data_IF_394304630971
#
_entry.id   IF_394304630971
#
_cell.length_a   1.000
_cell.length_b   1.000
_cell.length_c   1.000
_cell.angle_alpha   90.00
_cell.angle_beta   90.00
_cell.angle_gamma   90.00
#
_symmetry.space_group_name_H-M   'P 1'
#
loop_
_entity.id
_entity.type
_entity.pdbx_description
1 polymer ?
#
# COMPACT_ATOMS: atom_id res chain seq x y z
N UNK A 1 -51.26 -55.74 71.89
CA UNK A 1 -49.92 -54.83 72.14
C UNK A 1 -49.67 -54.66 70.53
N UNK A 2 -50.36 -52.77 70.13
CA UNK A 2 -49.83 -52.33 68.53
C UNK A 2 -48.87 -51.90 68.68
N UNK A 3 -48.54 -51.92 67.22
CA UNK A 3 -47.19 -51.46 66.62
C UNK A 3 -47.26 -50.35 66.45
N UNK A 4 -45.95 -49.21 66.93
CA UNK A 4 -46.04 -47.59 66.12
C UNK A 4 -45.76 -47.44 64.98
N UNK A 5 -46.60 -47.14 63.97
CA UNK A 5 -46.06 -46.84 62.86
C UNK A 5 -45.24 -45.70 62.84
N UNK A 6 -43.66 -45.34 62.26
CA UNK A 6 -42.78 -44.64 61.80
C UNK A 6 -43.01 -44.11 60.19
N UNK A 7 -43.64 -42.59 60.60
CA UNK A 7 -43.97 -42.00 59.18
C UNK A 7 -42.40 -41.57 58.98
N UNK A 8 -41.62 -41.92 57.51
CA UNK A 8 -40.51 -41.61 57.02
C UNK A 8 -40.79 -40.33 55.78
N UNK A 9 -40.32 -39.01 56.55
CA UNK A 9 -40.38 -37.69 56.41
C UNK A 9 -39.11 -37.92 54.77
N UNK A 10 -39.91 -37.77 53.66
CA UNK A 10 -38.63 -37.44 52.07
C UNK A 10 -38.45 -36.05 52.26
N UNK A 11 -37.36 -35.52 52.59
CA UNK A 11 -37.39 -33.35 51.86
C UNK A 11 -36.35 -33.98 50.53
N UNK A 12 -37.74 -33.32 49.63
CA UNK A 12 -37.36 -33.16 48.07
C UNK A 12 -36.42 -31.80 48.79
N UNK A 13 -35.11 -31.70 48.55
CA UNK A 13 -34.35 -30.86 48.47
C UNK A 13 -34.31 -30.22 46.70
N UNK A 14 -34.90 -29.53 46.50
CA UNK A 14 -35.03 -27.96 45.02
C UNK A 14 -33.42 -27.73 45.13
N UNK A 15 -32.94 -28.16 44.65
CA UNK A 15 -31.54 -27.20 43.87
C UNK A 15 -31.68 -26.53 42.89
N UNK A 16 -31.64 -25.42 43.11
CA UNK A 16 -31.70 -23.88 42.14
C UNK A 16 -30.45 -23.87 41.60
N UNK A 17 -30.59 -24.22 40.04
CA UNK A 17 -29.30 -23.92 39.28
C UNK A 17 -29.30 -22.15 39.66
N UNK A 18 -28.72 -21.63 40.08
CA UNK A 18 -28.17 -20.22 39.23
C UNK A 18 -27.50 -19.87 37.98
N UNK A 19 -27.92 -20.10 36.89
CA UNK A 19 -27.43 -19.73 36.07
C UNK A 19 -27.21 -18.60 35.89
N UNK A 20 -25.59 -18.33 36.06
CA UNK A 20 -24.80 -16.95 35.76
C UNK A 20 -25.32 -16.86 34.14
N UNK A 21 -26.08 -15.55 33.69
CA UNK A 21 -25.85 -15.08 32.40
C UNK A 21 -24.57 -14.17 32.30
N UNK A 22 -23.68 -14.27 31.93
CA UNK A 22 -22.80 -13.70 32.02
C UNK A 22 -22.91 -12.86 30.43
N UNK A 23 -23.32 -11.02 31.04
CA UNK A 23 -23.26 -10.10 30.05
C UNK A 23 -22.65 -10.57 28.88
N UNK A 24 -22.79 -10.75 27.69
CA UNK A 24 -22.09 -10.80 26.18
C UNK A 24 -22.32 -9.56 25.86
N UNK A 25 -20.74 -9.24 26.31
CA UNK A 25 -20.13 -7.86 26.14
C UNK A 25 -20.34 -8.18 24.04
N UNK A 26 -20.49 -6.96 23.89
CA UNK A 26 -20.62 -7.02 22.48
C UNK A 26 -19.08 -6.74 21.97
N UNK A 27 -18.66 -8.07 21.22
CA UNK A 27 -17.65 -8.06 19.92
C UNK A 27 -18.03 -6.92 19.44
N UNK A 28 -17.55 -4.97 19.18
CA UNK A 28 -16.88 -4.63 18.59
C UNK A 28 -16.19 -5.59 17.73
N UNK A 29 -16.53 -6.20 16.26
CA UNK A 29 -15.96 -6.10 15.76
C UNK A 29 -15.49 -4.64 14.95
N UNK A 30 -14.13 -4.85 15.20
CA UNK A 30 -13.06 -3.74 14.57
C UNK A 30 -13.50 -3.91 13.62
N UNK A 31 -14.07 -2.50 12.66
CA UNK A 31 -13.68 -2.48 11.57
C UNK A 31 -13.19 -2.65 11.17
N UNK A 32 -12.20 -3.26 10.00
CA UNK A 32 -11.11 -3.14 9.31
C UNK A 32 -11.08 -1.96 8.68
N UNK A 33 -9.99 -0.85 9.21
CA UNK A 33 -9.99 -0.12 8.73
C UNK A 33 -9.50 -0.07 7.19
N UNK A 34 -10.12 0.59 5.90
CA UNK A 34 -9.08 0.40 4.50
C UNK A 34 -8.23 1.46 5.12
N UNK A 35 -6.89 -0.11 4.56
CA UNK A 35 -5.69 0.42 3.99
C UNK A 35 -4.72 0.73 5.44
N UNK A 36 -5.20 0.18 6.41
CA UNK A 36 -4.74 0.06 7.75
C UNK A 36 -3.22 -0.21 8.00
N UNK A 37 -2.52 -0.74 6.29
CA UNK A 37 -1.25 -0.61 6.59
C UNK A 37 -0.87 -0.43 4.87
N UNK A 38 -0.19 0.17 4.37
CA UNK A 38 0.34 0.76 2.92
C UNK A 38 -0.28 -0.56 1.98
N UNK A 39 -1.37 -0.12 0.88
CA UNK A 39 -1.58 -1.25 -0.36
C UNK A 39 -0.61 -1.44 -0.86
N UNK A 40 -0.33 -3.23 -1.32
CA UNK A 40 0.25 -3.57 -1.72
C UNK A 40 -0.06 -4.37 -3.05
N UNK A 41 0.40 -4.20 -3.90
CA UNK A 41 -0.78 -4.78 -5.17
C UNK A 41 0.34 -4.51 -6.46
N UNK A 42 -0.70 -4.74 -7.50
CA UNK A 42 0.25 -4.79 -9.13
C UNK A 42 -0.80 -3.65 -9.73
N UNK A 43 0.18 -3.00 -10.68
CA UNK A 43 -0.50 -1.52 -11.03
C UNK A 43 0.01 -2.38 -12.80
N UNK A 44 -0.58 -2.10 -14.03
CA UNK A 44 -0.08 -2.48 -14.88
C UNK A 44 0.44 -1.25 -15.99
N UNK A 45 0.39 -0.10 -15.61
CA UNK A 45 0.76 0.77 -16.33
C UNK A 45 2.06 1.09 -16.97
N UNK A 46 3.18 0.93 -16.18
CA UNK A 46 4.46 1.11 -16.53
C UNK A 46 5.17 0.15 -17.79
N UNK A 47 4.23 -1.01 -17.48
CA UNK A 47 4.65 -2.17 -18.28
C UNK A 47 3.89 -2.34 -19.64
N UNK A 48 2.76 -2.11 -19.57
CA UNK A 48 1.91 -2.28 -20.59
C UNK A 48 0.96 -1.10 -21.27
N UNK A 49 1.21 0.32 -20.40
CA UNK A 49 0.21 1.04 -20.89
C UNK A 49 -1.24 0.88 -21.79
N UNK A 50 -1.72 1.21 -22.56
CA UNK A 50 -3.07 1.07 -23.24
C UNK A 50 -2.54 -0.46 -23.82
N UNK A 51 -1.68 -1.25 -23.83
CA UNK A 51 -1.78 -2.58 -24.37
C UNK A 51 -2.35 -3.50 -23.44
N UNK A 52 -2.67 -3.20 -21.97
CA UNK A 52 -3.44 -3.98 -21.49
C UNK A 52 -4.95 -4.24 -21.82
N UNK A 53 -4.86 -5.85 -21.30
CA UNK A 53 -6.13 -6.24 -21.97
C UNK A 53 -6.55 -7.25 -20.56
N UNK A 54 -7.65 -8.01 -20.34
CA UNK A 54 -8.51 -9.13 -19.59
C UNK A 54 -7.50 -10.25 -19.64
N UNK A 55 -7.08 -10.59 -20.87
CA UNK A 55 -5.63 -11.87 -20.72
C UNK A 55 -4.14 -11.26 -20.33
N UNK A 56 -3.98 -10.54 -20.10
CA UNK A 56 -2.67 -9.61 -19.95
C UNK A 56 -3.16 -9.86 -17.96
N UNK A 57 -4.22 -9.27 -17.37
CA UNK A 57 -4.73 -9.20 -16.18
C UNK A 57 -4.40 -10.48 -15.72
N UNK A 58 -5.63 -11.33 -16.40
CA UNK A 58 -5.39 -12.84 -15.94
C UNK A 58 -4.30 -13.47 -15.75
N UNK A 59 -3.26 -13.88 -16.58
CA UNK A 59 -1.99 -13.72 -16.71
C UNK A 59 -1.15 -13.12 -15.17
N UNK A 60 -1.02 -12.07 -15.35
CA UNK A 60 -0.07 -11.47 -14.33
C UNK A 60 -1.27 -11.88 -12.57
N UNK A 61 -1.83 -11.84 -12.82
CA UNK A 61 -3.07 -12.41 -11.41
C UNK A 61 -2.17 -14.03 -11.14
N UNK A 62 -2.64 -15.06 -12.16
CA UNK A 62 -2.10 -16.01 -11.86
C UNK A 62 -0.40 -16.62 -11.63
N UNK A 63 0.26 -15.43 -11.91
CA UNK A 63 1.71 -15.56 -11.64
C UNK A 63 1.46 -14.77 -10.31
N UNK A 64 1.34 -13.94 -9.83
CA UNK A 64 1.56 -13.15 -8.38
C UNK A 64 0.76 -13.84 -7.26
N UNK A 65 -0.50 -15.11 -7.66
CA UNK A 65 -0.62 -16.47 -6.44
C UNK A 65 0.33 -17.13 -6.55
N UNK A 66 1.02 -17.60 -7.84
CA UNK A 66 1.82 -18.82 -8.07
C UNK A 66 3.17 -18.68 -7.66
N UNK A 67 3.71 -17.38 -7.51
CA UNK A 67 5.15 -16.93 -7.09
C UNK A 67 5.12 -16.80 -5.72
N UNK A 68 3.89 -16.88 -5.20
CA UNK A 68 3.71 -16.01 -3.50
C UNK A 68 3.76 -14.82 -3.65
N UNK A 69 3.43 -13.62 -4.39
CA UNK A 69 3.66 -12.81 -3.97
C UNK A 69 2.50 -12.28 -3.18
N UNK A 70 1.09 -13.26 -3.44
CA UNK A 70 -0.21 -12.68 -2.99
C UNK A 70 0.31 -13.26 -1.18
N UNK A 71 0.72 -14.64 -1.03
CA UNK A 71 0.84 -14.87 0.40
C UNK A 71 1.82 -13.91 1.53
N UNK A 72 2.89 -12.92 0.90
CA UNK A 72 3.16 -11.89 1.55
C UNK A 72 2.84 -10.84 1.20
N UNK A 73 1.43 -10.38 0.70
CA UNK A 73 0.81 -9.27 0.84
C UNK A 73 0.52 -8.57 -0.55
N UNK A 74 0.79 -9.43 -1.59
CA UNK A 74 0.63 -8.36 -2.28
C UNK A 74 -0.85 -8.73 -2.77
N UNK A 75 -1.96 -7.88 -2.58
CA UNK A 75 -3.43 -8.24 -2.92
C UNK A 75 -4.06 -7.53 -3.71
N UNK A 76 -3.56 -6.32 -4.08
CA UNK A 76 -4.63 -5.46 -5.44
C UNK A 76 -3.92 -5.74 -6.65
N UNK A 77 -5.40 -5.80 -7.52
CA UNK A 77 -4.59 -5.98 -8.64
C UNK A 77 -5.28 -4.43 -9.66
N UNK A 78 -4.78 -3.52 -9.79
CA UNK A 78 -4.74 -2.84 -10.41
C UNK A 78 -4.87 -2.79 -12.00
N UNK A 79 -5.96 -2.06 -12.55
CA UNK A 79 -6.12 -2.04 -13.89
C UNK A 79 -5.87 -0.40 -14.16
N UNK A 80 -4.77 0.62 -14.99
CA UNK A 80 -4.48 1.67 -14.65
C UNK A 80 -5.69 2.49 -15.76
N UNK A 81 -5.32 3.42 -16.61
CA UNK A 81 -5.99 4.11 -17.87
C UNK A 81 -5.95 3.02 -19.29
N UNK A 82 -6.49 3.40 -20.02
CA UNK A 82 -7.60 2.67 -21.54
C UNK A 82 -8.16 1.51 -21.40
N UNK A 83 -8.70 1.06 -20.17
CA UNK A 83 -9.72 0.31 -19.59
C UNK A 83 -11.10 0.82 -20.85
N UNK A 84 -11.18 2.21 -20.06
CA UNK A 84 -12.71 2.98 -20.33
C UNK A 84 -12.94 2.62 -22.08
N UNK A 85 -14.55 2.15 -22.33
CA UNK A 85 -15.40 2.34 -23.60
C UNK A 85 -16.31 3.84 -23.52
N UNK A 86 -17.43 3.31 -24.28
CA UNK A 86 -17.82 5.15 -24.41
C UNK A 86 -18.74 4.46 -23.24
N UNK A 87 -19.96 5.59 -22.58
CA UNK A 87 -21.05 5.74 -22.10
C UNK A 87 -22.26 5.05 -22.94
N UNK A 88 -23.42 4.75 -22.00
CA UNK A 88 -24.48 4.53 -22.69
C UNK A 88 -25.57 5.74 -22.98
N UNK A 89 -26.48 5.97 -23.65
CA UNK A 89 -27.59 6.78 -23.58
C UNK A 89 -28.07 7.35 -21.97
N UNK A 90 -27.74 6.52 -21.30
CA UNK A 90 -28.19 6.77 -19.32
C UNK A 90 -27.38 7.17 -19.03
N UNK A 91 -25.50 7.52 -19.64
CA UNK A 91 -24.69 8.16 -18.64
C UNK A 91 -23.60 7.06 -18.34
N UNK A 92 -23.54 5.90 -17.96
CA UNK A 92 -23.28 4.51 -17.68
C UNK A 92 -21.63 4.13 -18.30
N UNK A 93 -20.52 4.06 -17.48
CA UNK A 93 -19.43 3.94 -18.31
C UNK A 93 -19.16 2.01 -18.67
N UNK A 94 -19.11 1.78 -19.93
CA UNK A 94 -18.77 0.40 -20.34
C UNK A 94 -17.37 0.19 -20.69
N UNK A 95 -16.55 -0.55 -20.14
CA UNK A 95 -15.46 -1.09 -20.67
C UNK A 95 -15.39 -1.45 -22.44
N UNK A 96 -13.91 -1.26 -23.02
CA UNK A 96 -13.43 -1.23 -23.62
C UNK A 96 -13.33 -2.96 -24.55
N UNK A 97 -13.92 -2.96 -25.89
CA UNK A 97 -13.54 -4.60 -26.36
C UNK A 97 -12.03 -5.28 -25.82
N UNK A 98 -11.47 -4.59 -24.80
CA UNK A 98 -10.16 -5.60 -24.71
C UNK A 98 -10.57 -5.78 -22.76
N UNK A 99 -11.95 -5.57 -22.82
CA UNK A 99 -12.48 -5.98 -21.79
C UNK A 99 -13.57 -6.63 -21.45
N UNK A 100 -14.07 -7.42 -22.32
CA UNK A 100 -15.42 -7.77 -22.35
C UNK A 100 -16.48 -8.01 -21.19
N UNK A 101 -16.36 -8.31 -20.38
CA UNK A 101 -16.98 -8.56 -19.22
C UNK A 101 -15.82 -8.45 -17.97
N UNK A 102 -16.13 -7.12 -17.26
CA UNK A 102 -15.28 -6.63 -16.48
C UNK A 102 -16.01 -7.35 -15.17
N UNK A 103 -16.69 -7.26 -15.09
CA UNK A 103 -17.54 -8.32 -13.93
C UNK A 103 -16.70 -9.57 -13.53
N UNK A 104 -17.00 -10.30 -14.46
CA UNK A 104 -16.41 -11.68 -14.70
C UNK A 104 -14.92 -11.81 -14.18
N UNK A 105 -14.40 -10.26 -14.96
CA UNK A 105 -12.29 -10.09 -14.42
C UNK A 105 -12.20 -9.84 -12.90
N UNK A 106 -13.15 -9.53 -12.25
CA UNK A 106 -13.07 -8.89 -10.95
C UNK A 106 -13.50 -10.01 -10.15
N UNK A 107 -14.69 -10.99 -10.16
CA UNK A 107 -15.12 -12.44 -9.86
C UNK A 107 -13.44 -13.59 -10.06
N UNK A 108 -13.20 -13.14 -11.15
CA UNK A 108 -11.89 -14.42 -11.29
C UNK A 108 -10.49 -13.87 -10.15
N UNK A 109 -10.71 -12.79 -9.97
CA UNK A 109 -9.32 -11.95 -8.93
C UNK A 109 -9.81 -12.00 -7.82
N UNK A 110 -10.80 -11.65 -7.37
CA UNK A 110 -11.87 -12.32 -6.51
C UNK A 110 -11.57 -14.17 -5.99
N UNK A 111 -11.73 -14.72 -6.52
CA UNK A 111 -11.80 -16.10 -6.53
C UNK A 111 -10.19 -16.37 -6.67
N UNK A 112 -9.03 -15.80 -6.56
CA UNK A 112 -7.93 -15.86 -6.29
C UNK A 112 -7.22 -15.59 -5.02
N UNK A 113 -8.38 -14.62 -4.17
CA UNK A 113 -8.21 -14.48 -3.00
C UNK A 113 -7.41 -12.91 -2.75
N UNK A 114 -7.42 -11.94 -4.10
CA UNK A 114 -6.69 -10.85 -4.59
C UNK A 114 -8.17 -9.88 -4.23
N UNK A 115 -7.89 -8.50 -4.90
CA UNK A 115 -8.97 -7.48 -4.75
C UNK A 115 -8.07 -6.70 -6.04
N UNK A 116 -9.27 -5.62 -6.77
CA UNK A 116 -9.79 -5.36 -7.83
C UNK A 116 -10.07 -3.65 -7.60
N UNK A 117 -8.72 -3.42 -8.67
CA UNK A 117 -8.53 -2.15 -8.52
C UNK A 117 -8.96 -1.47 -9.98
N UNK A 118 -9.16 -0.11 -9.88
CA UNK A 118 -9.51 0.67 -11.15
C UNK A 118 -9.22 1.89 -11.20
N UNK A 119 -9.10 2.51 -12.42
CA UNK A 119 -8.34 4.27 -12.81
C UNK A 119 -9.68 4.91 -13.35
N UNK A 120 -9.88 5.64 -12.63
CA UNK A 120 -10.86 6.87 -13.65
C UNK A 120 -10.32 8.66 -13.37
N UNK A 121 -10.56 9.68 -13.90
CA UNK A 121 -10.46 11.10 -13.51
C UNK A 121 -11.52 11.72 -13.07
N UNK A 122 -11.21 12.44 -12.52
CA UNK A 122 -12.09 13.85 -11.92
C UNK A 122 -12.95 14.98 -13.19
N UNK A 123 -12.06 14.78 -14.25
CA UNK A 123 -12.20 15.36 -15.64
C UNK A 123 -12.90 14.56 -16.36
N UNK A 124 -13.33 15.40 -17.67
CA UNK A 124 -13.78 14.71 -18.56
C UNK A 124 -13.31 13.43 -19.39
N UNK A 125 -12.24 13.47 -19.33
CA UNK A 125 -11.05 12.99 -19.61
C UNK A 125 -10.22 12.12 -19.03
N UNK A 126 -9.66 10.85 -18.98
CA UNK A 126 -8.19 10.31 -18.58
C UNK A 126 -6.91 11.29 -19.27
N UNK A 127 -5.93 10.58 -18.87
CA UNK A 127 -4.50 10.98 -18.97
C UNK A 127 -4.69 10.67 -20.58
N UNK A 128 -5.06 9.70 -21.11
CA UNK A 128 -4.83 9.13 -22.25
C UNK A 128 -6.18 9.16 -23.63
N UNK A 129 -6.82 10.23 -22.71
CA UNK A 129 -7.94 10.85 -23.15
C UNK A 129 -9.37 9.71 -23.81
N UNK A 130 -9.42 8.85 -23.05
CA UNK A 130 -10.68 7.96 -22.56
C UNK A 130 -11.63 8.92 -21.80
N UNK A 131 -13.05 8.42 -21.39
CA UNK A 131 -13.87 8.69 -20.21
C UNK A 131 -13.41 9.12 -18.96
N UNK A 132 -13.14 10.31 -18.55
CA UNK A 132 -13.08 10.49 -17.32
C UNK A 132 -14.60 10.15 -16.74
N UNK A 133 -14.92 10.61 -15.14
CA UNK A 133 -16.34 10.79 -14.12
C UNK A 133 -16.65 12.07 -14.41
N UNK A 134 -16.15 13.16 -14.96
CA UNK A 134 -16.82 14.21 -14.42
C UNK A 134 -18.18 14.26 -14.90
N UNK A 135 -18.90 14.78 -13.70
CA UNK A 135 -20.64 14.74 -13.91
C UNK A 135 -21.31 13.41 -13.97
N UNK A 136 -20.26 12.40 -14.03
CA UNK A 136 -20.40 11.09 -13.91
C UNK A 136 -20.64 10.42 -12.61
N UNK A 137 -19.87 10.82 -11.72
CA UNK A 137 -19.07 10.28 -10.52
C UNK A 137 -19.93 9.16 -9.64
N UNK A 138 -21.24 9.73 -9.71
CA UNK A 138 -22.24 8.63 -8.76
C UNK A 138 -22.44 7.62 -9.37
N UNK A 139 -22.78 7.63 -10.56
CA UNK A 139 -22.86 6.27 -12.01
C UNK A 139 -22.11 5.45 -12.02
N UNK A 140 -20.93 6.06 -12.00
CA UNK A 140 -19.34 5.22 -12.31
C UNK A 140 -19.30 4.76 -10.62
N UNK A 141 -19.29 4.86 -9.86
CA UNK A 141 -19.08 4.92 -8.17
C UNK A 141 -20.27 3.59 -8.26
N UNK A 142 -21.56 3.80 -8.54
CA UNK A 142 -22.53 2.57 -8.55
C UNK A 142 -22.16 1.40 -9.62
N UNK A 143 -21.18 1.66 -10.82
CA UNK A 143 -20.65 0.99 -11.64
C UNK A 143 -19.56 0.14 -10.89
N UNK A 144 -18.68 0.81 -10.51
CA UNK A 144 -17.59 0.02 -9.79
C UNK A 144 -18.05 -0.89 -8.51
N UNK A 145 -19.09 -0.35 -8.33
CA UNK A 145 -19.55 -1.29 -6.92
C UNK A 145 -19.74 -2.68 -7.32
N UNK A 146 -21.02 -2.64 -8.91
CA UNK A 146 -21.48 -3.30 -9.64
C UNK A 146 -20.49 -4.80 -9.75
N UNK A 147 -19.43 -3.91 -10.04
CA UNK A 147 -17.90 -4.76 -10.47
C UNK A 147 -17.64 -5.80 -9.82
N UNK A 148 -17.55 -5.28 -8.74
CA UNK A 148 -16.98 -5.58 -7.27
C UNK A 148 -15.11 -5.18 -7.32
N UNK A 149 -15.43 -3.73 -7.67
CA UNK A 149 -13.59 -2.72 -7.20
C UNK A 149 -13.73 -2.54 -6.11
N UNK A 150 -12.46 -2.62 -5.68
CA UNK A 150 -12.17 -2.82 -3.95
C UNK A 150 -11.28 -1.18 -4.01
N UNK A 151 -10.64 -0.72 -5.15
CA UNK A 151 -9.67 -0.17 -5.18
C UNK A 151 -9.70 1.17 -6.52
N UNK A 152 -9.89 2.67 -5.79
CA UNK A 152 -9.99 3.10 -7.00
C UNK A 152 -8.63 4.44 -6.85
N UNK A 153 -7.83 4.25 -8.35
CA UNK A 153 -7.12 5.10 -8.40
C UNK A 153 -7.91 6.63 -9.52
N UNK A 154 -7.48 7.70 -8.81
CA UNK A 154 -8.52 8.80 -9.20
C UNK A 154 -7.12 9.61 -9.68
N UNK A 155 -7.22 10.17 -10.74
CA UNK A 155 -6.01 11.15 -11.91
C UNK A 155 -6.35 12.25 -12.11
N UNK A 156 -5.70 13.59 -11.70
CA UNK A 156 -6.28 15.02 -12.04
C UNK A 156 -6.13 14.84 -13.21
N UNK A 157 -6.13 14.17 -14.41
CA UNK A 157 -6.18 14.23 -15.53
C UNK A 157 -7.48 15.27 -16.01
N UNK A 158 -7.10 16.31 -16.89
CA UNK A 158 -7.91 17.20 -17.57
C UNK A 158 -8.93 17.83 -16.83
N UNK A 159 -8.45 18.01 -15.73
CA UNK A 159 -9.91 18.17 -14.55
C UNK A 159 -9.44 19.70 -14.50
N UNK A 160 -8.03 20.36 -14.54
CA UNK A 160 -7.77 21.61 -14.64
C UNK A 160 -8.63 22.25 -15.96
N UNK A 161 -9.24 21.53 -16.83
CA UNK A 161 -10.59 22.40 -17.88
C UNK A 161 -11.81 22.67 -17.30
N UNK A 162 -11.77 21.98 -16.20
CA UNK A 162 -13.61 22.08 -15.70
C UNK A 162 -13.15 22.56 -14.21
N UNK A 163 -11.97 22.23 -13.55
CA UNK A 163 -12.07 22.77 -12.23
C UNK A 163 -10.90 23.84 -12.18
N UNK A 164 -11.31 24.67 -11.42
CA UNK A 164 -10.20 25.75 -10.92
C UNK A 164 -9.51 25.17 -9.57
N UNK A 165 -8.22 25.54 -9.98
CA UNK A 165 -7.36 24.67 -8.55
C UNK A 165 -7.68 25.17 -7.00
N UNK A 166 -8.93 25.83 -6.75
CA UNK A 166 -9.24 25.92 -5.47
C UNK A 166 -10.73 25.15 -5.42
N UNK A 167 -11.12 24.59 -6.62
CA UNK A 167 -12.48 23.53 -6.10
C UNK A 167 -11.28 21.97 -6.44
N UNK A 168 -10.07 22.12 -6.67
CA UNK A 168 -9.86 20.46 -5.85
C UNK A 168 -10.12 19.38 -5.54
N UNK A 169 -10.25 19.82 -3.97
CA UNK A 169 -10.34 19.07 -2.65
C UNK A 169 -11.80 19.13 -3.17
N UNK A 170 -12.74 19.99 -3.71
CA UNK A 170 -14.32 19.54 -3.79
C UNK A 170 -14.38 18.28 -5.14
N UNK A 171 -13.35 18.51 -5.99
CA UNK A 171 -13.98 17.36 -7.02
C UNK A 171 -13.56 15.74 -6.74
N UNK A 172 -12.45 15.68 -5.37
CA UNK A 172 -11.73 14.56 -4.82
C UNK A 172 -12.79 13.71 -4.22
N UNK A 173 -13.68 14.95 -2.82
CA UNK A 173 -14.71 14.83 -2.17
C UNK A 173 -16.00 13.80 -2.96
N UNK A 174 -16.82 15.19 -4.35
CA UNK A 174 -17.23 14.27 -4.37
C UNK A 174 -17.36 12.96 -5.24
N UNK A 175 -16.48 12.60 -5.52
CA UNK A 175 -16.42 10.96 -6.41
C UNK A 175 -15.90 10.37 -4.78
N UNK A 176 -15.23 10.67 -3.26
CA UNK A 176 -15.35 10.21 -1.98
C UNK A 176 -16.98 9.73 -1.58
N UNK A 177 -17.50 10.74 -1.65
CA UNK A 177 -19.24 10.75 -0.86
C UNK A 177 -20.44 9.36 -2.29
N UNK A 178 -20.04 9.49 -3.27
CA UNK A 178 -20.01 8.54 -4.37
C UNK A 178 -19.97 7.29 -4.34
N UNK A 179 -18.57 7.20 -3.64
CA UNK A 179 -18.16 5.88 -3.43
C UNK A 179 -18.83 5.15 -2.24
N UNK A 180 -18.60 6.17 -1.43
CA UNK A 180 -19.50 5.77 0.09
C UNK A 180 -20.84 5.67 -0.26
N UNK A 181 -21.32 6.29 -0.98
CA UNK A 181 -22.62 6.14 -0.73
C UNK A 181 -23.62 4.31 -1.78
N UNK A 182 -22.39 3.77 -2.14
CA UNK A 182 -22.41 2.19 -2.80
C UNK A 182 -22.77 1.70 -1.40
N UNK A 183 -21.76 1.67 -0.45
CA UNK A 183 -21.97 0.90 0.97
C UNK A 183 -20.55 -0.35 0.37
N UNK A 184 -20.16 -0.13 -0.58
CA UNK A 184 -18.52 -0.82 -0.65
C UNK A 184 -17.56 -0.41 -0.58
N UNK A 185 -16.97 -1.31 0.25
CA UNK A 185 -15.66 -0.48 0.97
C UNK A 185 -14.17 -0.91 -0.24
N UNK A 186 -14.16 0.80 -0.28
CA UNK A 186 -13.51 0.60 -1.48
C UNK A 186 -12.21 1.47 -1.63
N UNK A 187 -10.67 1.54 -1.76
CA UNK A 187 -9.88 2.59 -1.20
C UNK A 187 -9.31 3.32 -2.48
N UNK A 188 -9.22 4.39 -1.76
CA UNK A 188 -9.53 5.71 -2.75
C UNK A 188 -8.25 6.03 -3.12
N UNK A 189 -7.68 6.37 -3.84
CA UNK A 189 -6.29 7.06 -4.25
C UNK A 189 -6.43 7.78 -5.15
N UNK A 190 -5.57 9.29 -4.43
CA UNK A 190 -5.82 10.25 -5.22
C UNK A 190 -4.21 10.45 -5.64
N UNK A 191 -4.76 11.06 -6.97
CA UNK A 191 -3.32 10.94 -8.14
C UNK A 191 -3.62 12.07 -8.55
N UNK A 192 -3.18 13.27 -8.30
CA UNK A 192 -2.86 14.92 -8.64
C UNK A 192 -1.25 15.36 -8.45
N UNK A 193 -0.33 14.40 -8.16
CA UNK A 193 1.30 14.99 -8.59
C UNK A 193 1.81 15.65 -7.14
N UNK A 194 0.82 15.51 -6.27
CA UNK A 194 1.75 16.52 -4.82
C UNK A 194 0.95 17.76 -5.11
N UNK A 195 0.57 18.16 -5.77
CA UNK A 195 -0.44 19.50 -6.16
C UNK A 195 -1.26 19.83 -5.29
N UNK A 196 -1.07 20.96 -4.86
CA UNK A 196 -1.58 21.90 -3.28
C UNK A 196 -1.21 21.00 -2.08
N UNK A 197 -0.25 20.50 -2.03
CA UNK A 197 0.23 19.69 -1.56
C UNK A 197 -0.96 18.92 -0.26
N UNK A 198 -1.55 17.68 -1.35
CA UNK A 198 -2.28 17.19 -1.08
C UNK A 198 -1.97 16.07 0.13
N UNK A 199 -1.24 15.88 0.69
CA UNK A 199 -0.42 15.26 2.22
C UNK A 199 -1.28 16.14 3.78
N UNK A 200 -1.34 17.43 3.32
CA UNK A 200 -2.03 18.28 4.30
C UNK A 200 -3.83 18.06 3.99
N UNK A 201 -4.22 17.59 3.40
CA UNK A 201 -5.85 17.54 2.99
C UNK A 201 -6.29 16.46 2.15
N UNK A 202 -5.77 14.99 2.04
CA UNK A 202 -6.20 13.81 0.93
C UNK A 202 -6.83 13.15 1.73
N UNK A 203 -6.25 13.24 3.17
CA UNK A 203 -7.43 12.54 4.34
C UNK A 203 -8.54 13.10 4.46
N UNK A 204 -8.90 14.17 4.12
CA UNK A 204 -9.88 14.74 4.79
C UNK A 204 -10.88 15.05 3.48
N UNK A 205 -10.38 14.44 2.32
CA UNK A 205 -11.79 14.31 1.61
C UNK A 205 -12.03 12.40 1.08
N UNK A 206 -11.18 11.79 2.02
CA UNK A 206 -11.26 10.40 2.51
C UNK A 206 -10.60 9.21 1.77
N UNK A 207 -9.49 10.52 0.85
CA UNK A 207 -7.92 10.06 0.44
C UNK A 207 -7.51 8.68 1.49
N UNK A 208 -7.55 6.91 0.96
CA UNK A 208 -6.49 6.16 1.66
C UNK A 208 -5.07 6.15 1.45
N UNK A 209 -4.61 6.84 0.66
CA UNK A 209 -3.43 7.67 -0.17
C UNK A 209 -3.37 8.65 -1.23
N UNK A 210 -2.04 9.26 -1.28
CA UNK A 210 -2.22 10.34 -2.62
C UNK A 210 -0.78 10.27 -3.18
N UNK A 211 -0.72 10.34 -4.26
CA UNK A 211 0.57 10.68 -4.90
C UNK A 211 1.68 12.17 -4.96
N UNK A 212 2.19 11.96 -3.77
CA UNK A 212 3.34 13.19 -3.39
C UNK A 212 4.31 13.74 -4.30
N UNK A 213 4.20 12.78 -5.84
CA UNK A 213 5.17 13.35 -6.62
C UNK A 213 4.95 13.54 -8.08
N UNK A 214 4.66 14.02 -8.89
CA UNK A 214 4.96 13.42 -10.37
C UNK A 214 5.08 12.36 -10.80
N UNK A 215 4.98 12.04 -11.89
CA UNK A 215 5.20 10.29 -12.68
C UNK A 215 6.98 10.07 -12.44
N UNK A 216 7.50 8.91 -11.48
CA UNK A 216 8.77 8.39 -11.87
C UNK A 216 9.30 8.51 -13.06
N UNK A 217 8.49 7.52 -13.92
CA UNK A 217 9.36 7.66 -15.21
C UNK A 217 9.83 6.62 -15.29
N UNK A 218 11.05 5.75 -14.38
CA UNK A 218 11.83 4.59 -14.75
C UNK A 218 12.90 4.90 -14.47
N UNK A 219 13.35 6.53 -14.63
CA UNK A 219 15.22 6.52 -14.20
C UNK A 219 15.48 6.84 -12.88
N UNK A 220 16.85 6.23 -12.84
CA UNK A 220 17.74 6.32 -11.20
C UNK A 220 17.50 7.89 -10.52
N UNK A 221 17.70 8.84 -11.10
CA UNK A 221 17.95 10.13 -10.64
C UNK A 221 16.03 10.53 -10.34
N UNK A 222 15.11 10.16 -11.22
CA UNK A 222 13.85 10.76 -10.70
C UNK A 222 13.12 9.67 -9.65
N UNK A 223 13.64 8.43 -9.75
CA UNK A 223 13.43 7.33 -8.73
C UNK A 223 13.50 7.92 -7.11
N UNK A 224 14.74 8.32 -7.27
CA UNK A 224 15.80 8.67 -6.15
C UNK A 224 15.32 9.77 -5.66
N UNK A 225 15.53 10.59 -6.48
CA UNK A 225 14.65 12.32 -6.09
C UNK A 225 13.57 12.45 -5.72
N UNK A 226 12.43 11.54 -6.30
CA UNK A 226 10.93 11.55 -5.40
C UNK A 226 11.37 10.73 -4.30
N UNK A 227 11.74 9.74 -4.31
CA UNK A 227 12.12 8.70 -3.23
C UNK A 227 12.42 9.94 -1.92
N UNK A 228 13.42 10.40 -2.12
CA UNK A 228 14.39 11.04 -0.75
C UNK A 228 13.64 12.52 -0.62
N UNK A 229 12.52 12.93 -1.39
CA UNK A 229 12.28 14.30 -1.22
C UNK A 229 11.10 14.12 0.11
N UNK A 230 10.79 12.75 -0.08
CA UNK A 230 9.39 12.74 1.03
C UNK A 230 10.06 13.17 2.92
N UNK A 231 11.12 13.00 2.99
CA UNK A 231 11.78 13.28 3.83
C UNK A 231 10.71 14.72 4.90
N UNK A 232 10.08 14.11 5.60
CA UNK A 232 9.49 15.27 6.31
C UNK A 232 7.82 15.21 6.29
N UNK A 233 7.54 14.36 5.15
CA UNK A 233 5.88 14.22 5.02
C UNK A 233 5.63 13.58 5.47
N UNK A 234 5.99 12.45 7.00
CA UNK A 234 5.39 11.58 7.37
C UNK A 234 4.40 11.96 8.84
N UNK A 235 4.76 13.40 9.22
CA UNK A 235 3.35 13.76 10.32
C UNK A 235 2.13 13.97 9.34
N UNK A 236 2.02 13.66 8.05
CA UNK A 236 0.62 13.23 7.47
C UNK A 236 0.31 11.52 6.88
N UNK A 237 1.11 10.87 6.88
CA UNK A 237 0.67 9.77 6.79
C UNK A 237 0.88 8.72 8.10
N UNK A 238 -0.17 7.85 7.86
CA UNK A 238 -0.48 6.86 9.32
C UNK A 238 -1.76 5.49 8.53
N UNK A 239 -1.93 4.89 9.59
CA UNK A 239 -2.74 3.81 9.18
C UNK A 239 -3.94 4.22 8.81
N UNK A 240 -4.26 3.91 7.59
CA UNK A 240 -5.61 4.16 7.02
C UNK A 240 -5.54 5.54 6.05
N UNK A 241 -4.22 6.11 5.85
CA UNK A 241 -4.05 6.92 4.76
C UNK A 241 -2.45 7.34 4.69
N UNK A 242 -1.62 7.52 3.45
CA UNK A 242 -0.55 7.09 3.17
C UNK A 242 0.13 7.80 2.12
N UNK A 243 0.85 8.59 2.08
CA UNK A 243 2.32 8.71 1.12
C UNK A 243 2.67 7.86 -0.14
N UNK A 244 2.56 8.36 -1.17
CA UNK A 244 2.62 7.47 -2.04
C UNK A 244 3.43 8.17 -3.13
N UNK A 245 4.75 8.12 -3.04
CA UNK A 245 5.84 8.64 -4.23
C UNK A 245 6.03 7.80 -5.69
N UNK A 246 4.73 7.25 -5.80
CA UNK A 246 4.71 6.24 -7.35
C UNK A 246 5.20 4.89 -6.77
N UNK A 247 4.76 4.09 -8.02
CA UNK A 247 4.28 2.48 -8.30
C UNK A 247 6.46 2.29 -8.41
N UNK A 248 6.62 1.22 -8.12
CA UNK A 248 7.75 0.28 -7.86
C UNK A 248 8.28 0.07 -9.51
N UNK A 249 9.41 0.62 -9.88
CA UNK A 249 10.11 0.26 -11.00
C UNK A 249 11.02 -1.03 -10.90
N UNK A 250 10.76 -1.56 -9.50
CA UNK A 250 11.76 -2.88 -9.98
C UNK A 250 11.03 -4.22 -11.02
N UNK A 251 12.14 -4.31 -11.68
CA UNK A 251 11.90 -5.63 -12.76
C UNK A 251 11.76 -4.76 -14.04
N UNK A 252 11.37 -3.62 -13.90
CA UNK A 252 11.24 -2.80 -15.36
C UNK A 252 12.46 -2.77 -16.29
N UNK A 253 13.48 -3.05 -16.07
CA UNK A 253 14.98 -3.19 -16.46
C UNK A 253 15.62 -1.73 -17.12
N UNK A 254 15.35 -0.65 -15.87
CA UNK A 254 15.51 0.42 -16.09
C UNK A 254 16.81 0.95 -15.00
N UNK A 255 15.89 0.19 -13.70
CA UNK A 255 17.02 0.18 -12.74
C UNK A 255 17.97 -0.64 -12.45
N UNK A 256 19.33 -0.89 -12.25
CA UNK A 256 20.50 -2.24 -12.03
C UNK A 256 19.83 -2.33 -10.17
N UNK A 257 20.74 -4.15 -10.06
CA UNK A 257 20.12 -4.36 -9.23
C UNK A 257 20.37 -3.52 -7.50
N UNK A 258 21.33 -2.64 -7.41
CA UNK A 258 21.93 -1.78 -6.39
C UNK A 258 20.61 -0.77 -6.23
N UNK A 259 20.27 -0.61 -7.61
CA UNK A 259 19.36 0.69 -7.52
C UNK A 259 17.53 0.08 -6.91
N UNK A 260 17.59 -1.15 -7.71
CA UNK A 260 15.91 -1.71 -7.22
C UNK A 260 16.21 -2.18 -5.70
N UNK A 261 16.91 -2.26 -4.81
CA UNK A 261 17.40 -3.11 -3.37
C UNK A 261 16.97 -1.52 -2.90
N UNK A 262 17.66 -0.34 -3.31
CA UNK A 262 17.28 1.34 -2.61
C UNK A 262 15.76 1.65 -2.89
N UNK A 263 15.37 1.37 -3.69
CA UNK A 263 13.88 1.89 -3.95
C UNK A 263 13.30 0.51 -3.02
N UNK A 264 13.47 -0.60 -3.24
CA UNK A 264 12.92 -0.98 -1.83
C UNK A 264 12.65 -0.63 -0.79
N UNK A 265 13.97 -0.27 0.07
CA UNK A 265 14.40 -0.07 0.87
C UNK A 265 13.57 1.12 1.33
N UNK A 266 13.79 2.59 0.15
CA UNK A 266 13.45 3.45 0.92
C UNK A 266 11.85 3.84 0.56
N UNK A 267 10.75 2.83 -0.07
CA UNK A 267 9.57 2.58 -0.19
C UNK A 267 9.04 1.92 1.15
N UNK A 268 9.85 0.76 1.39
CA UNK A 268 9.39 0.21 3.04
C UNK A 268 9.66 1.14 4.00
N UNK A 269 10.96 2.34 3.75
CA UNK A 269 11.07 2.83 5.32
C UNK A 269 10.01 4.08 5.41
N UNK A 270 9.72 4.58 4.41
CA UNK A 270 8.55 5.33 4.13
C UNK A 270 7.00 5.00 4.34
N UNK A 271 6.83 3.71 4.53
CA UNK A 271 5.77 2.76 4.71
C UNK A 271 4.72 3.59 3.39
N UNK A 272 5.20 3.30 2.37
CA UNK A 272 5.06 3.88 1.17
C UNK A 272 4.13 2.57 0.63
N UNK A 273 3.36 2.67 -0.01
CA UNK A 273 2.23 1.85 -0.85
C UNK A 273 3.51 0.68 -1.80
N UNK A 274 3.19 -0.41 -1.77
CA UNK A 274 4.16 -1.46 -2.79
C UNK A 274 3.30 -1.88 -3.61
N UNK A 275 3.20 -1.16 -4.93
CA UNK A 275 2.84 -1.58 -6.06
C UNK A 275 3.69 -1.86 -7.08
N UNK A 276 4.05 -3.42 -7.18
CA UNK A 276 4.75 -3.34 -8.34
C UNK A 276 4.37 -3.40 -9.92
N UNK A 277 5.29 -3.07 -10.65
CA UNK A 277 5.07 -2.28 -12.19
C UNK A 277 5.09 -2.87 -12.86
N UNK A 278 5.90 -4.36 -13.13
CA UNK A 278 6.80 -4.43 -13.78
C UNK A 278 5.71 -5.81 -14.51
N UNK A 279 6.39 -6.86 -15.68
CA UNK A 279 5.63 -8.01 -16.09
C UNK A 279 5.79 -8.97 -15.33
N UNK A 280 4.42 -9.59 -14.44
CA UNK A 280 5.09 -10.76 -13.53
C UNK A 280 5.62 -12.45 -14.48
N UNK A 281 4.85 -12.08 -15.13
CA UNK A 281 4.86 -13.31 -16.13
C UNK A 281 6.47 -13.48 -16.72
N UNK A 282 6.99 -12.58 -16.76
CA UNK A 282 8.95 -12.67 -17.21
C UNK A 282 9.62 -11.87 -16.09
N UNK A 283 9.22 -12.02 -15.25
CA UNK A 283 9.59 -11.79 -13.55
C UNK A 283 11.01 -12.39 -13.58
N UNK A 284 12.50 -11.90 -12.98
CA UNK A 284 13.47 -12.82 -12.79
C UNK A 284 13.00 -13.46 -11.79
N UNK A 285 13.77 -14.10 -11.07
CA UNK A 285 13.60 -14.83 -9.87
C UNK A 285 15.08 -13.39 -8.84
N UNK A 286 15.25 -13.00 -9.14
CA UNK A 286 16.06 -11.78 -8.63
C UNK A 286 14.86 -10.91 -8.28
N UNK A 287 14.25 -10.35 -9.38
CA UNK A 287 13.24 -9.56 -8.92
C UNK A 287 12.07 -10.17 -8.06
N UNK A 288 12.15 -11.34 -8.17
CA UNK A 288 10.94 -11.60 -7.39
C UNK A 288 11.16 -11.99 -5.88
N UNK A 289 13.02 -12.33 -5.48
CA UNK A 289 13.62 -12.26 -4.39
C UNK A 289 13.53 -10.73 -3.22
N UNK A 290 13.33 -9.75 -4.26
CA UNK A 290 13.46 -8.30 -3.67
C UNK A 290 11.95 -7.79 -3.46
N UNK A 291 10.94 -8.52 -4.63
CA UNK A 291 9.58 -7.90 -4.11
C UNK A 291 9.02 -9.17 -3.15
N UNK A 292 9.82 -9.99 -2.20
CA UNK A 292 9.07 -11.13 -1.67
C UNK A 292 10.05 -11.21 -0.37
N UNK A 293 11.21 -10.62 -0.04
CA UNK A 293 11.70 -10.59 0.81
C UNK A 293 10.90 -9.45 2.10
N UNK A 294 10.67 -11.13 3.40
CA UNK A 294 9.31 -10.63 4.14
C UNK A 294 9.37 -10.29 5.20
N UNK A 295 11.26 -9.90 5.48
CA UNK A 295 11.93 -8.96 6.50
C UNK A 295 12.07 -7.55 5.97
N UNK A 296 11.62 -7.32 4.58
CA UNK A 296 11.99 -5.90 4.13
C UNK A 296 10.64 -5.23 3.75
N UNK A 297 9.52 -6.36 3.85
CA UNK A 297 8.04 -6.42 3.86
C UNK A 297 7.56 -5.37 4.96
N UNK A 298 8.04 -6.21 6.07
CA UNK A 298 8.06 -6.34 7.95
C UNK A 298 8.04 -4.73 7.86
N UNK A 299 8.95 -4.39 7.30
CA UNK A 299 9.28 -2.75 7.73
C UNK A 299 8.09 -1.55 6.95
N UNK A 300 7.94 -1.99 5.81
CA UNK A 300 6.74 -1.12 5.61
C UNK A 300 5.11 -1.23 5.99
N UNK A 301 5.03 -3.16 6.67
CA UNK A 301 3.50 -3.52 6.94
C UNK A 301 3.66 -3.33 8.78
N UNK A 302 4.76 -2.74 9.00
CA UNK A 302 5.09 -2.49 10.49
C UNK A 302 3.34 -1.70 11.05
N UNK A 303 2.76 -2.22 12.06
CA UNK A 303 1.67 -1.81 12.43
C UNK A 303 1.40 -0.54 12.99
N UNK A 304 2.40 0.09 14.31
CA UNK A 304 2.94 1.26 14.41
C UNK A 304 2.08 2.38 13.23
N UNK A 305 2.79 2.40 11.68
CA UNK A 305 2.13 2.66 10.43
C UNK A 305 2.97 4.13 10.59
N UNK A 306 4.80 4.46 10.94
CA UNK A 306 5.32 5.57 11.47
C UNK A 306 6.32 5.50 9.82
N UNK A 307 6.18 6.37 9.25
CA UNK A 307 6.79 7.01 7.98
C UNK A 307 8.28 7.16 8.61
N UNK A 308 9.29 6.42 7.82
CA UNK A 308 10.88 7.06 8.32
C UNK A 308 10.83 8.16 7.92
N UNK A 309 12.52 8.75 8.72
CA UNK A 309 12.55 10.25 8.27
C UNK A 309 14.28 9.91 8.04
N UNK A 310 14.97 10.97 7.20
CA UNK A 310 16.16 11.13 7.01
C UNK A 310 16.64 11.66 8.67
N UNK A 311 17.78 10.82 9.35
CA UNK A 311 18.16 11.18 10.90
C UNK A 311 19.76 12.05 10.36
N UNK A 312 20.18 11.51 9.26
CA UNK A 312 21.82 12.66 8.80
C UNK A 312 21.89 12.32 7.40
N UNK A 313 22.48 13.30 6.78
CA UNK A 313 22.96 13.28 5.44
C UNK A 313 24.43 14.17 5.37
N UNK A 314 25.21 13.93 4.84
CA UNK A 314 26.49 14.23 3.73
C UNK A 314 26.57 14.00 2.72
N UNK A 315 26.88 14.78 1.77
CA UNK A 315 26.66 15.21 0.48
C UNK A 315 25.77 13.90 -0.37
N UNK A 316 25.81 13.14 -1.25
CA UNK A 316 25.25 11.68 -1.45
C UNK A 316 24.72 11.01 -0.73
N UNK A 317 25.14 10.88 0.77
CA UNK A 317 25.23 9.89 1.84
C UNK A 317 24.12 10.06 2.80
N UNK A 318 23.28 9.20 3.32
CA UNK A 318 22.16 9.79 3.87
C UNK A 318 22.04 8.26 4.78
N UNK A 319 21.90 8.57 6.36
CA UNK A 319 21.25 7.42 6.89
C UNK A 319 19.25 7.54 7.43
N UNK A 320 18.61 7.15 7.29
CA UNK A 320 17.36 6.88 7.18
C UNK A 320 16.89 6.19 8.20
N UNK A 321 16.26 6.56 9.24
CA UNK A 321 15.48 5.39 10.51
C UNK A 321 13.76 5.62 10.53
N UNK A 322 13.43 4.19 10.49
CA UNK A 322 12.11 4.11 11.16
C UNK A 322 11.70 3.66 12.27
N UNK A 323 11.32 3.90 13.57
CA UNK A 323 10.53 3.02 14.78
C UNK A 323 9.68 2.18 14.11
N UNK A 324 9.85 0.90 15.14
CA UNK A 324 9.27 -0.06 14.56
C UNK A 324 8.78 -0.93 16.06
N UNK A 325 7.66 -1.27 15.85
CA UNK A 325 6.89 -2.18 17.02
C UNK A 325 7.73 -3.07 17.89
N UNK A 326 7.99 -3.02 19.57
CA UNK A 326 8.54 -4.09 19.94
C UNK A 326 9.81 -3.44 20.09
N UNK A 327 10.15 -2.02 20.34
CA UNK A 327 11.27 -0.92 20.37
C UNK A 327 12.22 -1.53 19.83
N UNK A 328 11.94 -1.78 18.23
CA UNK A 328 13.31 -1.92 17.65
C UNK A 328 13.29 -0.78 16.43
N UNK A 329 14.42 -0.56 15.81
CA UNK A 329 14.44 0.63 14.89
C UNK A 329 14.74 -0.10 13.20
N UNK A 330 14.37 0.14 12.37
CA UNK A 330 14.96 0.48 10.81
C UNK A 330 15.59 1.26 10.35
N UNK A 331 17.18 0.85 9.63
CA UNK A 331 18.05 1.96 9.21
C UNK A 331 18.11 1.40 8.04
N UNK A 332 17.95 2.33 7.08
CA UNK A 332 18.97 2.47 5.60
C UNK A 332 20.11 3.99 5.80
N UNK A 333 21.19 2.51 5.48
CA UNK A 333 22.51 3.03 4.90
C UNK A 333 22.64 3.47 3.27
N UNK A 334 22.37 4.66 2.89
CA UNK A 334 22.15 5.52 1.66
C UNK A 334 23.33 5.84 0.86
N UNK A 335 23.68 5.32 0.12
CA UNK A 335 24.88 5.88 -1.19
C UNK A 335 24.42 6.59 -2.49
N UNK A 336 24.36 7.75 -2.83
CA UNK A 336 23.67 8.44 -4.43
C UNK A 336 25.09 8.56 -4.50
N UNK A 337 26.07 8.29 -4.21
CA UNK A 337 27.41 8.51 -5.59
C UNK A 337 27.63 7.47 -6.38
N UNK A 338 28.46 8.12 -7.11
CA UNK A 338 29.29 6.86 -7.93
C UNK A 338 30.07 6.05 -7.94
N UNK A 339 30.66 5.48 -6.23
CA UNK A 339 31.21 4.48 -6.17
C UNK A 339 30.96 3.83 -4.67
N UNK A 340 31.46 3.05 -4.33
CA UNK A 340 31.44 2.49 -3.10
C UNK A 340 32.07 3.67 -2.26
N UNK A 341 31.32 3.76 -1.17
CA UNK A 341 31.43 4.71 -0.28
C UNK A 341 30.97 3.94 1.10
N UNK A 342 31.79 4.36 2.59
CA UNK A 342 31.34 3.81 4.09
C UNK A 342 30.06 5.06 4.74
N UNK A 343 29.14 4.23 4.98
CA UNK A 343 28.26 4.79 5.48
C UNK A 343 28.14 4.56 7.14
N UNK A 344 28.24 5.44 7.97
CA UNK A 344 28.19 5.20 9.64
C UNK A 344 26.52 5.40 10.44
N UNK A 345 26.29 4.83 11.13
CA UNK A 345 24.55 4.97 11.63
C UNK A 345 25.57 5.09 13.51
N UNK A 346 25.40 6.72 13.92
CA UNK A 346 25.93 6.34 15.40
C UNK A 346 24.92 5.88 16.39
N UNK A 347 24.73 5.45 16.90
CA UNK A 347 23.45 4.62 18.04
C UNK A 347 22.67 6.07 18.84
N UNK A 348 23.36 6.57 19.24
CA UNK A 348 23.29 7.46 20.16
C UNK A 348 22.51 8.93 19.20
N UNK A 349 22.77 8.82 18.11
CA UNK A 349 22.51 9.83 17.40
C UNK A 349 20.71 9.64 17.11
N UNK A 350 20.32 8.50 16.83
CA UNK A 350 19.27 7.92 16.65
C UNK A 350 18.13 7.64 17.83
N UNK A 351 18.59 7.92 19.11
CA UNK A 351 17.85 7.63 20.02
C UNK A 351 18.32 6.20 20.50
N UNK A 352 18.64 5.25 20.13
CA UNK A 352 19.46 3.75 20.51
C UNK A 352 20.36 3.78 22.07
N UNK A 353 20.91 2.86 22.33
CA UNK A 353 21.45 2.68 23.45
C UNK A 353 22.88 2.22 22.74
N UNK A 354 23.66 2.15 23.54
CA UNK A 354 25.64 2.50 23.18
C UNK A 354 25.63 0.52 22.19
N UNK A 355 25.29 -0.41 23.15
CA UNK A 355 25.03 -1.55 22.73
C UNK A 355 24.03 -2.09 21.87
N UNK A 356 23.86 -2.65 20.88
CA UNK A 356 22.73 -2.36 19.61
C UNK A 356 23.37 -4.00 18.67
N UNK A 357 21.75 -4.75 18.85
CA UNK A 357 22.10 -5.58 18.06
C UNK A 357 21.40 -5.32 16.61
N UNK A 358 22.66 -5.88 15.62
CA UNK A 358 22.54 -5.72 14.22
C UNK A 358 22.39 -6.76 13.66
N UNK A 359 21.15 -6.66 12.80
CA UNK A 359 20.67 -7.69 11.45
C UNK A 359 20.59 -7.05 10.27
N UNK A 360 21.21 -7.81 8.92
CA UNK A 360 20.96 -7.04 7.63
C UNK A 360 19.70 -7.68 7.28
N UNK A 361 19.12 -7.02 6.77
CA UNK A 361 17.76 -7.66 6.18
C UNK A 361 17.61 -7.85 4.48
N UNK A 362 18.64 -7.38 3.94
CA UNK A 362 18.91 -8.69 2.62
C UNK A 362 19.59 -9.22 2.73
N UNK A 363 20.53 -9.50 3.29
CA UNK A 363 21.26 -10.67 4.05
C UNK A 363 20.54 -11.83 4.31
N UNK A 364 19.18 -11.48 5.35
CA UNK A 364 18.70 -11.93 6.42
C UNK A 364 19.84 -12.68 7.60
N UNK A 365 20.73 -11.69 7.92
CA UNK A 365 21.74 -12.38 8.59
C UNK A 365 21.86 -11.64 9.74
N UNK A 366 21.95 -11.67 10.87
CA UNK A 366 22.47 -11.44 12.18
C UNK A 366 23.76 -11.02 12.31
N UNK A 367 24.34 -9.79 12.38
CA UNK A 367 25.87 -9.49 12.20
C UNK A 367 26.54 -9.21 13.35
N UNK A 368 25.58 -9.69 14.61
CA UNK A 368 26.26 -9.35 15.98
C UNK A 368 25.46 -8.15 16.81
N UNK A 369 26.54 -7.82 17.69
CA UNK A 369 26.80 -6.57 19.10
C UNK A 369 27.30 -5.42 18.49
N UNK A 370 27.13 -4.13 18.27
CA UNK A 370 27.83 -3.12 17.87
C UNK A 370 28.18 -2.38 19.21
N UNK A 371 29.05 -1.42 19.30
CA UNK A 371 28.87 -0.28 20.36
C UNK A 371 29.07 1.22 19.79
N UNK A 372 28.30 1.63 20.72
CA UNK A 372 28.06 3.64 19.96
C UNK A 372 27.96 3.69 18.57
N UNK A 373 28.01 2.81 17.47
CA UNK A 373 27.98 3.01 16.11
C UNK A 373 28.20 1.89 14.91
N UNK A 374 27.76 1.89 13.86
CA UNK A 374 27.84 0.25 12.85
C UNK A 374 28.29 1.11 11.40
N UNK A 375 29.15 0.55 10.93
CA UNK A 375 29.51 1.15 9.48
C UNK A 375 29.30 0.37 8.61
N UNK A 376 28.74 0.96 6.97
CA UNK A 376 28.85 -0.43 6.11
C UNK A 376 29.55 0.37 4.86
N UNK A 377 30.39 -0.51 3.75
CA UNK A 377 30.56 -0.24 2.58
C UNK A 377 29.26 -0.46 1.92
N UNK A 378 28.61 0.88 1.49
CA UNK A 378 27.72 0.63 0.63
C UNK A 378 27.65 1.25 -0.87
N UNK A 379 27.48 0.20 -1.37
CA UNK A 379 27.64 0.02 -2.97
C UNK A 379 27.13 1.50 -4.01
N UNK A 380 28.13 1.38 -4.90
CA UNK A 380 27.37 2.72 -5.89
C UNK A 380 25.76 2.23 -5.47
N UNK A 381 25.23 3.97 -5.47
CA UNK A 381 23.42 3.92 -5.83
C UNK A 381 22.95 3.16 -5.00
N UNK A 382 23.38 2.43 -3.66
CA UNK A 382 23.02 1.50 -3.01
C UNK A 382 22.13 1.59 -2.09
N UNK A 383 22.29 0.30 -1.07
CA UNK A 383 22.01 0.73 0.37
C UNK A 383 22.37 -0.57 1.11
N UNK A 384 22.45 -0.36 2.81
CA UNK A 384 22.83 -1.48 3.38
C UNK A 384 21.11 -1.12 4.48
N UNK A 385 20.50 -2.17 4.72
CA UNK A 385 19.14 -2.04 5.41
C UNK A 385 19.48 -3.17 7.09
N UNK A 386 19.24 -2.30 7.74
CA UNK A 386 19.28 -3.02 9.13
C UNK A 386 17.88 -2.78 10.04
N UNK A 387 17.80 -4.19 10.72
CA UNK A 387 17.38 -3.61 11.82
C UNK A 387 18.27 -3.58 13.09
N UNK A 388 17.87 -3.10 14.10
CA UNK A 388 18.91 -2.63 15.52
C UNK A 388 17.72 -2.97 16.79
N UNK A 389 18.09 -3.46 17.52
CA UNK A 389 17.64 -3.93 18.75
C UNK A 389 18.56 -3.67 19.84
#
# INVERSE_FOLDING_TARGET
MKPQNRKLWIACGIMAVLACAWPAVPSFAQSLRLAATPPMGWNDWYQYQCKVSDAIVRANVDVLVSSGMRDVGYQYVNIDDCWQGKRDAQGFIHPNSRFPDMKALADYIHSKGLKFGLYSSPGPRTCTHFEGSYQHEKQDAETYAKWGVDFLKYDWCSAGKVYRPDQMQAAYRKMHEALQSTGRPIVYSLCQYGLEGVWRWGASVGGNMWRTTDDIGGDFHRTFYFGFMQNGLGKFAGPGHWNDPDILQIGLGKLNHNEELTQMSLWCLLAAPLLAGNNLTKMSNDTLKILTNPEVIALDQDPMGVEGHRAWQEGPLEVWVKPLSGHSMAVGLFNRSESAMPVTVRFKAIGMKDNVRVRDLWERKDLGVFHGHYTAQVPRHGVVLLQLK
#
